data_IF_957363139659
#
_entry.id   IF_957363139659
#
_cell.length_a   1.000
_cell.length_b   1.000
_cell.length_c   1.000
_cell.angle_alpha   90.00
_cell.angle_beta   90.00
_cell.angle_gamma   90.00
#
_symmetry.space_group_name_H-M   'P 1'
#
loop_
_entity.id
_entity.type
_entity.pdbx_description
1 polymer ?
#
# COMPACT_ATOMS: atom_id res chain seq x y z
N UNK A 1 -3.12 41.62 16.48
CA UNK A 1 -2.87 40.57 17.90
C UNK A 1 -3.21 39.45 17.63
N UNK A 2 -2.44 38.53 17.17
CA UNK A 2 -2.32 37.37 16.95
C UNK A 2 -2.52 36.45 18.56
N UNK A 3 -3.72 35.90 18.51
CA UNK A 3 -3.60 35.01 20.01
C UNK A 3 -2.77 33.50 19.82
N UNK A 4 -2.00 33.41 21.30
CA UNK A 4 -1.02 32.69 21.08
C UNK A 4 -0.83 31.22 21.44
N UNK A 5 -2.06 30.93 21.32
CA UNK A 5 -2.97 29.46 21.70
C UNK A 5 -3.73 28.98 20.73
N UNK A 6 -3.63 29.26 19.55
CA UNK A 6 -4.18 28.23 18.28
C UNK A 6 -2.81 27.22 18.16
N UNK A 7 -3.15 26.09 18.51
CA UNK A 7 -2.04 24.90 18.15
C UNK A 7 -1.98 25.13 16.90
N UNK A 8 -1.19 25.72 16.29
CA UNK A 8 -0.41 25.59 14.57
C UNK A 8 -0.68 23.89 14.44
N UNK A 9 -1.95 23.39 13.56
CA UNK A 9 -1.95 22.49 13.13
C UNK A 9 -0.68 21.96 12.06
N UNK A 10 0.33 21.33 12.74
CA UNK A 10 1.70 20.83 12.34
C UNK A 10 0.41 19.67 11.80
N UNK A 11 1.35 19.48 10.22
CA UNK A 11 0.91 18.63 9.32
C UNK A 11 1.72 17.36 9.90
N UNK A 12 1.08 16.32 10.09
CA UNK A 12 2.09 15.09 10.78
C UNK A 12 2.91 14.94 9.91
N UNK A 13 4.16 15.46 10.31
CA UNK A 13 5.46 14.61 10.03
C UNK A 13 5.10 13.16 8.91
N UNK A 14 6.00 13.12 7.75
CA UNK A 14 5.69 11.77 7.10
C UNK A 14 6.73 10.96 7.61
N UNK A 15 5.57 9.82 7.70
CA UNK A 15 6.49 8.31 8.41
C UNK A 15 6.82 7.63 7.02
N UNK A 16 7.11 6.29 7.97
CA UNK A 16 8.14 4.91 6.64
C UNK A 16 6.48 4.55 6.60
N UNK A 17 5.47 4.12 7.28
CA UNK A 17 4.08 3.60 6.97
C UNK A 17 3.62 4.70 5.73
N UNK A 18 3.90 5.80 5.62
CA UNK A 18 3.00 6.82 4.74
C UNK A 18 4.37 6.53 3.19
N UNK A 19 4.78 6.22 3.40
CA UNK A 19 5.84 5.98 1.83
C UNK A 19 5.45 4.29 1.59
N UNK A 20 6.03 3.25 2.38
CA UNK A 20 5.34 2.01 2.07
C UNK A 20 3.58 2.02 1.43
N UNK A 21 3.08 2.34 1.89
CA UNK A 21 1.54 3.24 1.52
C UNK A 21 1.41 3.52 0.20
N UNK A 22 2.30 4.50 -0.07
CA UNK A 22 2.24 5.52 -1.22
C UNK A 22 3.09 4.09 -1.99
N UNK A 23 4.30 4.05 -2.30
CA UNK A 23 4.51 2.89 -2.84
C UNK A 23 4.02 1.87 -3.31
N UNK A 24 2.94 1.24 -2.68
CA UNK A 24 1.26 -0.06 -2.74
C UNK A 24 0.38 0.52 -3.32
N UNK A 25 0.31 1.90 -3.17
CA UNK A 25 -0.74 2.43 -4.47
C UNK A 25 -0.47 2.71 -5.37
N UNK A 26 1.03 2.62 -5.81
CA UNK A 26 1.59 3.01 -7.18
C UNK A 26 2.20 2.05 -7.90
N UNK A 27 2.21 0.43 -7.08
CA UNK A 27 2.59 -0.44 -8.03
C UNK A 27 1.20 -0.91 -8.05
N UNK A 28 -0.29 -0.74 -7.40
CA UNK A 28 -1.14 -1.29 -7.78
C UNK A 28 -1.94 -0.50 -8.75
N UNK A 29 -1.76 0.23 -9.33
CA UNK A 29 -2.09 1.57 -9.83
C UNK A 29 -0.88 1.77 -11.21
N UNK A 30 0.16 1.31 -11.38
CA UNK A 30 0.65 1.12 -12.34
C UNK A 30 1.32 -0.26 -12.61
N UNK A 31 0.51 -0.79 -13.49
CA UNK A 31 0.67 -2.55 -14.14
C UNK A 31 0.65 -3.26 -13.16
N UNK A 32 -0.13 -3.35 -12.41
CA UNK A 32 0.10 -4.91 -11.30
C UNK A 32 0.05 -5.90 -11.76
N UNK A 33 0.04 -6.71 -12.85
CA UNK A 33 -0.17 -7.47 -13.41
C UNK A 33 1.64 -7.51 -13.90
N UNK A 34 2.21 -6.76 -14.25
CA UNK A 34 3.67 -7.17 -14.41
C UNK A 34 4.71 -7.84 -13.55
N UNK A 35 5.70 -7.97 -14.00
CA UNK A 35 7.08 -8.65 -12.76
C UNK A 35 7.02 -7.50 -12.26
N UNK A 36 7.79 -7.82 -10.92
CA UNK A 36 8.60 -6.45 -9.83
C UNK A 36 9.69 -7.01 -10.25
N UNK A 37 10.46 -5.46 -10.83
CA UNK A 37 11.74 -5.92 -11.36
C UNK A 37 13.01 -5.70 -9.76
N UNK A 38 13.85 -6.07 -9.49
CA UNK A 38 15.01 -5.98 -9.02
C UNK A 38 14.94 -4.46 -8.29
N UNK A 39 15.21 -2.96 -9.47
CA UNK A 39 15.36 -1.74 -8.97
C UNK A 39 14.00 -1.37 -9.22
N UNK A 40 13.01 -1.61 -8.85
CA UNK A 40 11.52 -1.12 -8.96
C UNK A 40 11.41 -0.27 -7.61
N UNK A 41 11.36 -1.26 -6.41
CA UNK A 41 11.25 -1.48 -5.06
C UNK A 41 12.29 0.29 -4.40
N UNK A 42 13.46 0.22 -4.69
CA UNK A 42 14.46 1.21 -4.73
C UNK A 42 13.95 2.45 -5.20
N UNK A 43 13.00 2.27 -6.37
CA UNK A 43 13.43 3.43 -7.01
C UNK A 43 11.72 4.19 -6.36
N UNK A 44 11.35 3.12 -6.23
CA UNK A 44 9.66 3.61 -5.62
C UNK A 44 9.71 4.16 -4.61
N UNK A 45 10.55 3.30 -3.43
CA UNK A 45 10.51 4.21 -2.08
C UNK A 45 11.48 5.63 -2.50
N UNK A 46 12.10 5.87 -2.48
CA UNK A 46 12.88 7.28 -2.95
C UNK A 46 11.67 8.22 -3.38
N UNK A 47 10.93 7.57 -4.67
CA UNK A 47 10.35 9.01 -5.24
C UNK A 47 9.21 8.97 -4.14
N UNK A 48 8.65 7.99 -3.93
CA UNK A 48 7.49 8.61 -2.48
C UNK A 48 7.90 8.87 -1.45
N UNK A 49 9.38 8.41 -0.93
CA UNK A 49 9.71 9.22 -0.05
C UNK A 49 10.02 10.75 -0.34
N UNK A 50 10.39 11.13 -1.33
CA UNK A 50 10.42 12.78 -1.89
C UNK A 50 9.30 13.22 -1.85
N UNK A 51 8.11 12.84 -2.42
CA UNK A 51 6.69 13.34 -2.63
C UNK A 51 6.09 13.85 -1.41
N UNK A 52 6.22 12.45 -0.30
CA UNK A 52 5.71 12.89 1.14
C UNK A 52 6.70 13.93 2.09
N UNK A 53 7.67 14.61 1.56
CA UNK A 53 8.70 15.52 2.30
C UNK A 53 8.54 16.60 1.43
N UNK A 54 7.07 16.54 0.42
CA UNK A 54 6.80 18.12 -0.32
C UNK A 54 7.70 18.18 -1.43
N UNK A 55 9.06 17.15 -1.62
CA UNK A 55 9.80 17.58 -2.64
C UNK A 55 10.67 18.45 -2.09
N UNK A 56 11.33 17.92 -0.71
CA UNK A 56 12.22 18.81 -0.19
C UNK A 56 13.64 18.08 -0.24
N UNK A 57 15.06 18.80 -0.85
CA UNK A 57 15.67 18.56 -1.34
C UNK A 57 17.08 18.93 -0.01
N UNK A 58 16.82 19.00 1.35
CA UNK A 58 17.29 19.11 2.50
C UNK A 58 17.45 17.83 3.27
N UNK A 59 18.07 16.53 2.35
CA UNK A 59 18.22 15.31 2.75
C UNK A 59 17.09 14.82 4.00
N UNK A 60 15.95 15.30 4.08
CA UNK A 60 14.63 14.52 4.92
C UNK A 60 13.87 13.61 3.97
N UNK A 61 13.86 13.66 2.86
CA UNK A 61 13.58 12.53 1.82
C UNK A 61 14.63 11.25 1.83
N UNK A 62 15.80 11.51 2.10
CA UNK A 62 16.87 10.80 1.54
C UNK A 62 16.83 10.19 3.20
N UNK A 63 16.55 10.63 4.25
CA UNK A 63 16.46 9.87 6.10
C UNK A 63 15.35 9.02 5.49
N UNK A 64 14.34 9.53 5.46
CA UNK A 64 12.81 8.69 5.06
C UNK A 64 12.66 7.47 4.55
N UNK A 65 13.65 7.61 3.10
CA UNK A 65 13.77 6.30 2.15
C UNK A 65 15.05 5.57 2.65
N UNK A 66 15.52 6.09 3.37
CA UNK A 66 16.94 5.02 4.14
C UNK A 66 16.15 4.24 5.44
N UNK A 67 15.32 4.67 5.67
CA UNK A 67 14.34 4.28 7.69
C UNK A 67 13.33 3.34 6.57
N UNK A 68 12.50 3.98 5.52
CA UNK A 68 11.76 2.76 4.80
C UNK A 68 12.85 1.37 4.53
N UNK A 69 13.66 1.97 3.69
CA UNK A 69 14.49 0.69 2.88
C UNK A 69 14.66 -0.73 4.08
N UNK A 70 14.81 -0.09 5.22
CA UNK A 70 15.30 -0.88 6.12
C UNK A 70 14.35 -1.90 7.07
N UNK A 71 12.71 -1.85 6.55
CA UNK A 71 11.37 -2.40 7.26
C UNK A 71 11.15 -3.16 5.71
N UNK A 72 11.41 -2.80 4.24
CA UNK A 72 10.89 -3.29 3.19
C UNK A 72 11.35 -4.47 3.27
N UNK A 73 10.61 -5.66 3.14
CA UNK A 73 10.53 -6.92 2.90
C UNK A 73 11.19 -6.95 1.58
N UNK A 74 12.09 -8.29 1.75
CA UNK A 74 12.65 -8.69 0.14
C UNK A 74 11.61 -9.17 -0.93
N UNK A 75 11.67 -9.28 -2.19
CA UNK A 75 10.48 -9.66 -2.62
C UNK A 75 10.78 -11.12 -3.21
N UNK A 76 9.70 -12.27 -3.03
CA UNK A 76 9.91 -13.37 -3.77
C UNK A 76 10.34 -13.23 -4.67
N UNK A 77 10.83 -14.71 -5.62
CA UNK A 77 10.95 -14.68 -6.83
C UNK A 77 9.43 -14.69 -7.72
N UNK A 78 9.51 -14.15 -8.68
CA UNK A 78 8.94 -14.42 -10.06
C UNK A 78 7.36 -13.74 -9.12
N UNK A 79 7.10 -12.50 -8.20
CA UNK A 79 5.98 -12.07 -7.62
C UNK A 79 5.71 -10.96 -8.70
N UNK A 80 4.19 -10.70 -8.72
CA UNK A 80 3.74 -9.36 -9.50
C UNK A 80 4.15 -7.87 -8.71
N UNK A 81 3.90 -6.74 -9.14
CA UNK A 81 3.27 -5.69 -8.61
C UNK A 81 2.89 -5.54 -7.76
N UNK A 82 1.33 -6.04 -8.17
CA UNK A 82 0.31 -5.85 -7.23
C UNK A 82 0.37 -6.92 -6.02
N UNK A 83 0.88 -8.62 -6.26
CA UNK A 83 1.07 -9.09 -5.13
C UNK A 83 2.59 -8.72 -4.06
N UNK A 84 2.97 -8.35 -4.46
CA UNK A 84 4.22 -7.30 -3.73
C UNK A 84 3.58 -5.84 -3.07
N UNK A 85 2.88 -5.29 -3.18
CA UNK A 85 1.99 -4.34 -2.73
C UNK A 85 0.86 -4.81 -1.63
N UNK A 86 0.60 -6.07 -1.66
CA UNK A 86 -0.16 -6.52 -0.85
C UNK A 86 0.29 -6.81 0.53
N UNK A 87 1.86 -6.99 0.11
CA UNK A 87 2.72 -7.44 1.46
C UNK A 87 3.13 -6.50 1.94
N UNK A 88 3.80 -5.17 1.35
CA UNK A 88 4.02 -4.32 2.01
C UNK A 88 2.20 -3.50 2.94
N UNK A 89 1.55 -3.39 2.19
CA UNK A 89 -0.12 -3.45 3.08
C UNK A 89 0.15 -4.27 4.60
N UNK A 90 0.53 -5.72 4.59
CA UNK A 90 0.94 -6.55 5.54
C UNK A 90 1.59 -6.29 6.34
N UNK A 91 2.97 -5.65 5.96
CA UNK A 91 4.11 -5.23 6.41
C UNK A 91 3.70 -3.97 7.62
N UNK A 92 2.76 -3.00 7.23
CA UNK A 92 2.13 -1.50 7.47
C UNK A 92 1.32 -2.34 8.07
N UNK A 93 0.35 -2.94 8.05
CA UNK A 93 -0.60 -3.32 9.29
C UNK A 93 -0.52 -4.49 10.33
N UNK A 94 0.94 -5.03 9.73
CA UNK A 94 1.52 -5.70 11.27
C UNK A 94 2.39 -4.75 12.56
N UNK A 95 2.77 -3.50 12.05
CA UNK A 95 3.24 -2.72 13.01
C UNK A 95 2.29 -1.59 13.35
N UNK A 96 1.01 -1.56 12.62
CA UNK A 96 -0.06 -1.45 13.88
C UNK A 96 -0.53 -2.24 13.91
N UNK A 97 -1.30 -2.27 15.19
CA UNK A 97 -2.53 -3.50 16.00
C UNK A 97 -3.86 -3.16 14.95
N UNK A 98 -4.19 -4.10 14.51
CA UNK A 98 -4.91 -4.46 13.13
C UNK A 98 -6.18 -3.56 13.60
N UNK A 99 -6.73 -2.67 12.87
CA UNK A 99 -8.50 -2.57 12.96
C UNK A 99 -9.14 -2.83 11.81
N UNK A 100 -10.35 -3.07 12.37
CA UNK A 100 -11.37 -3.48 10.91
C UNK A 100 -11.34 -2.78 9.82
N UNK A 101 -11.34 -1.62 9.90
CA UNK A 101 -10.84 -1.05 9.19
C UNK A 101 -9.45 -0.99 7.49
N UNK A 102 -9.14 -2.24 8.02
CA UNK A 102 -7.95 -2.38 6.60
C UNK A 102 -8.49 -3.79 6.23
N UNK A 103 -9.67 -4.06 6.54
CA UNK A 103 -10.31 -5.31 5.75
C UNK A 103 -10.71 -4.57 4.30
N UNK A 104 -10.65 -3.34 3.84
CA UNK A 104 -11.10 -3.18 2.20
C UNK A 104 -10.69 -4.31 1.29
N UNK A 105 -11.80 -5.04 0.63
CA UNK A 105 -11.98 -5.27 -0.81
C UNK A 105 -11.27 -5.16 -1.55
N UNK A 106 -9.50 -5.52 -1.53
CA UNK A 106 -9.00 -5.60 -3.51
C UNK A 106 -9.63 -6.05 -4.47
N UNK A 107 -10.35 -6.27 -4.55
CA UNK A 107 -10.89 -7.37 -5.66
C UNK A 107 -12.38 -6.61 -5.92
N UNK A 108 -12.46 -6.04 -6.92
CA UNK A 108 -13.86 -5.71 -7.35
C UNK A 108 -15.12 -6.42 -7.25
N UNK A 109 -16.13 -6.38 -6.53
CA UNK A 109 -16.91 -7.79 -5.99
C UNK A 109 -17.90 -7.88 -7.50
N UNK A 110 -17.14 -8.82 -8.29
CA UNK A 110 -18.25 -9.18 -9.52
C UNK A 110 -19.55 -9.30 -9.26
N UNK A 111 -20.79 -8.82 -9.63
CA UNK A 111 -21.99 -8.35 -9.47
C UNK A 111 -22.45 -9.75 -9.51
N UNK A 112 -22.67 -10.40 -8.39
CA UNK A 112 -22.98 -11.77 -8.54
C UNK A 112 -24.40 -12.23 -8.79
N UNK A 113 -24.73 -12.00 -10.88
CA UNK A 113 -25.81 -12.50 -11.36
C UNK A 113 -25.50 -14.15 -11.76
N UNK A 114 -24.67 -15.16 -10.82
CA UNK A 114 -24.52 -16.33 -11.14
C UNK A 114 -25.56 -16.62 -11.15
N UNK A 115 -26.02 -17.69 -12.23
CA UNK A 115 -27.26 -18.79 -12.94
C UNK A 115 -27.80 -19.02 -11.56
N UNK A 116 -29.30 -19.00 -11.13
CA UNK A 116 -29.70 -20.17 -10.00
C UNK A 116 -29.34 -21.56 -10.44
N UNK A 117 -28.83 -22.11 -9.68
CA UNK A 117 -28.93 -23.81 -9.64
C UNK A 117 -30.52 -24.49 -9.84
N UNK A 118 -30.59 -25.07 -11.13
CA UNK A 118 -31.52 -26.40 -11.42
C UNK A 118 -31.12 -27.05 -10.05
N UNK A 119 -32.56 -26.99 -9.42
CA UNK A 119 -32.51 -28.17 -8.50
C UNK A 119 -33.05 -29.36 -9.58
N UNK A 120 -31.93 -30.73 -9.48
CA UNK A 120 -32.78 -31.44 -9.99
C UNK A 120 -33.79 -32.53 -9.40
N UNK A 121 -34.92 -32.55 -10.11
CA UNK A 121 -35.92 -33.55 -9.80
C UNK A 121 -35.03 -35.06 -9.30
N UNK A 122 -35.48 -35.23 -8.33
CA UNK A 122 -34.93 -36.54 -7.50
C UNK A 122 -35.97 -37.89 -8.62
N UNK A 123 -34.77 -39.34 -8.98
CA UNK A 123 -35.88 -40.08 -9.52
C UNK A 123 -36.84 -40.91 -8.70
N UNK A 124 -38.10 -40.62 -9.31
CA UNK A 124 -39.25 -41.51 -9.16
C UNK A 124 -38.97 -42.79 -9.77
N UNK A 125 -38.30 -44.16 -8.59
CA UNK A 125 -38.73 -45.17 -9.10
C UNK A 125 -38.14 -45.90 -8.26
#
# INVERSE_FOLDING_TARGET
MVNPTDPTWLDPEPTVQDVLLGVATHLTQTNPTAALESYTVLVCVGAEAYKQTDRRTDGVARALAQAAMTVVPEPPRAVTRGEYALWLRKVVASQNEWTEADNEPVIPSVTADFPKQRSNPGPDC
#
